data_IF_489480749468
#
_entry.id   IF_489480749468
#
_cell.length_a   1.000
_cell.length_b   1.000
_cell.length_c   1.000
_cell.angle_alpha   90.00
_cell.angle_beta   90.00
_cell.angle_gamma   90.00
#
_symmetry.space_group_name_H-M   'P 1'
#
loop_
_entity.id
_entity.type
_entity.pdbx_description
1 polymer ?
#
# COMPACT_ATOMS: atom_id res chain seq x y z
N UNK A 1 -18.99 -43.68 56.35
CA UNK A 1 -20.08 -43.58 55.79
C UNK A 1 -19.34 -43.04 53.54
N UNK A 2 -20.43 -44.08 53.33
CA UNK A 2 -19.75 -43.77 52.03
C UNK A 2 -20.55 -43.09 50.75
N UNK A 3 -20.83 -42.24 49.85
CA UNK A 3 -21.59 -42.12 48.81
C UNK A 3 -20.87 -42.06 47.71
N UNK A 4 -20.87 -42.88 46.39
CA UNK A 4 -19.86 -42.84 45.43
C UNK A 4 -21.47 -41.94 44.69
N UNK A 5 -21.03 -40.92 43.40
CA UNK A 5 -21.79 -41.12 42.38
C UNK A 5 -21.12 -40.79 40.81
N UNK A 6 -21.33 -41.57 40.32
CA UNK A 6 -21.14 -41.77 38.64
C UNK A 6 -20.99 -40.99 37.60
N UNK A 7 -19.70 -41.81 36.85
CA UNK A 7 -19.13 -40.92 36.44
C UNK A 7 -20.06 -41.30 34.84
N UNK A 8 -20.29 -39.78 33.71
CA UNK A 8 -21.21 -39.99 32.85
C UNK A 8 -20.20 -39.86 31.37
N UNK A 9 -20.30 -41.20 31.18
CA UNK A 9 -19.06 -40.96 29.29
C UNK A 9 -20.35 -40.55 28.65
N UNK A 10 -20.20 -39.23 28.17
CA UNK A 10 -20.48 -38.26 27.12
C UNK A 10 -20.15 -38.49 25.71
N UNK A 11 -20.56 -39.69 25.42
CA UNK A 11 -20.59 -40.17 23.65
C UNK A 11 -20.53 -38.81 22.98
N UNK A 12 -19.42 -38.22 22.18
CA UNK A 12 -19.18 -37.71 21.00
C UNK A 12 -20.13 -38.04 19.73
N UNK A 13 -21.07 -37.51 19.46
CA UNK A 13 -22.52 -37.74 18.75
C UNK A 13 -21.49 -37.13 17.38
N UNK A 14 -20.94 -37.58 16.41
CA UNK A 14 -20.08 -37.42 15.00
C UNK A 14 -21.01 -36.15 14.50
N UNK A 15 -21.19 -34.44 14.21
CA UNK A 15 -22.11 -33.69 14.02
C UNK A 15 -21.48 -34.16 12.43
N UNK A 16 -22.35 -34.63 11.49
CA UNK A 16 -21.90 -34.93 10.25
C UNK A 16 -22.55 -32.95 9.65
N UNK A 17 -21.51 -32.81 8.74
CA UNK A 17 -21.43 -31.27 8.18
C UNK A 17 -23.01 -31.11 7.61
N UNK A 18 -23.30 -29.99 6.93
CA UNK A 18 -24.67 -29.34 6.85
C UNK A 18 -24.80 -29.40 5.66
N UNK A 19 -25.46 -29.62 4.76
CA UNK A 19 -25.81 -29.76 3.47
C UNK A 19 -25.28 -27.87 2.74
N UNK A 20 -25.35 -27.19 3.56
CA UNK A 20 -24.64 -26.01 2.91
C UNK A 20 -23.25 -25.68 2.70
N UNK A 21 -22.47 -26.81 4.00
CA UNK A 21 -21.56 -26.46 4.12
C UNK A 21 -20.59 -27.68 2.45
N UNK A 22 -20.80 -28.51 2.50
CA UNK A 22 -21.27 -29.33 1.18
C UNK A 22 -21.26 -28.82 0.07
N UNK A 23 -22.01 -27.92 -0.48
CA UNK A 23 -22.04 -27.12 -1.12
C UNK A 23 -21.18 -26.30 -1.77
N UNK A 24 -20.45 -25.86 -0.36
CA UNK A 24 -19.52 -24.05 -0.80
C UNK A 24 -18.09 -25.24 -0.70
N UNK A 25 -18.34 -26.22 -0.39
CA UNK A 25 -16.67 -27.16 -0.81
C UNK A 25 -16.71 -27.61 -2.32
N UNK A 26 -17.71 -28.44 -2.70
CA UNK A 26 -18.15 -28.87 -4.35
C UNK A 26 -17.99 -27.39 -5.32
N UNK A 27 -18.31 -26.51 -4.93
CA UNK A 27 -18.36 -24.94 -5.64
C UNK A 27 -16.37 -24.57 -5.63
N UNK A 28 -15.79 -24.61 -4.33
CA UNK A 28 -14.69 -24.04 -4.20
C UNK A 28 -13.73 -25.12 -5.32
N UNK A 29 -14.08 -26.44 -5.24
CA UNK A 29 -13.66 -27.40 -6.24
C UNK A 29 -13.95 -27.34 -7.68
N UNK A 30 -14.88 -27.03 -8.20
CA UNK A 30 -15.34 -27.11 -9.55
C UNK A 30 -14.64 -25.38 -10.00
N UNK A 31 -14.31 -24.30 -9.41
CA UNK A 31 -13.84 -23.24 -9.50
C UNK A 31 -12.35 -23.72 -9.46
N UNK A 32 -11.35 -24.69 -9.54
CA UNK A 32 -10.57 -24.65 -9.43
C UNK A 32 -9.99 -25.52 -10.83
N UNK A 33 -10.81 -26.35 -11.25
CA UNK A 33 -10.85 -26.85 -12.65
C UNK A 33 -11.42 -26.53 -13.32
N UNK A 34 -11.63 -25.42 -13.83
CA UNK A 34 -12.41 -24.19 -14.86
C UNK A 34 -11.46 -22.99 -15.22
N UNK A 35 -10.00 -23.59 -14.65
CA UNK A 35 -8.98 -22.67 -15.37
C UNK A 35 -8.16 -23.37 -16.09
N UNK A 36 -8.31 -23.53 -17.34
CA UNK A 36 -8.03 -23.81 -18.38
C UNK A 36 -6.79 -23.03 -19.11
N UNK A 37 -5.54 -22.99 -19.15
CA UNK A 37 -4.71 -22.75 -19.24
C UNK A 37 -4.79 -21.89 -21.17
N UNK A 38 -5.41 -21.03 -21.06
CA UNK A 38 -5.62 -20.35 -22.50
C UNK A 38 -4.19 -20.26 -22.80
N UNK A 39 -3.69 -20.46 -24.24
CA UNK A 39 -2.52 -20.58 -24.81
C UNK A 39 -1.53 -19.33 -24.35
N UNK A 40 -0.32 -19.54 -24.25
CA UNK A 40 0.82 -19.14 -23.59
C UNK A 40 1.12 -18.62 -24.93
N UNK A 41 0.84 -17.23 -24.93
CA UNK A 41 1.74 -16.28 -25.88
C UNK A 41 2.95 -16.25 -25.61
N UNK A 42 3.62 -16.34 -26.48
CA UNK A 42 4.84 -16.13 -26.23
C UNK A 42 5.46 -15.07 -25.70
N UNK A 43 5.70 -15.25 -24.11
CA UNK A 43 6.20 -14.40 -23.12
C UNK A 43 7.65 -13.88 -23.68
N UNK A 44 7.65 -12.80 -24.47
CA UNK A 44 8.92 -12.04 -24.81
C UNK A 44 10.02 -12.42 -23.78
N UNK A 45 10.83 -13.61 -23.92
CA UNK A 45 11.72 -13.63 -22.96
C UNK A 45 13.30 -12.22 -22.41
N UNK A 46 12.18 -11.96 -21.27
CA UNK A 46 12.96 -10.73 -20.72
C UNK A 46 14.52 -11.36 -20.41
N UNK A 47 15.33 -10.68 -20.87
CA UNK A 47 16.79 -11.05 -20.49
C UNK A 47 16.54 -10.82 -18.96
N UNK A 48 17.27 -11.98 -18.44
CA UNK A 48 17.44 -12.26 -16.66
C UNK A 48 18.06 -11.07 -15.96
N UNK A 49 17.54 -9.65 -15.29
CA UNK A 49 18.43 -8.78 -14.78
C UNK A 49 19.84 -9.56 -14.53
N UNK A 50 20.72 -8.38 -14.96
CA UNK A 50 22.23 -8.72 -14.34
C UNK A 50 22.75 -9.20 -13.33
N UNK A 51 23.09 -10.28 -12.74
CA UNK A 51 23.19 -10.34 -11.67
C UNK A 51 24.06 -9.38 -10.60
N UNK A 52 23.58 -9.02 -9.64
CA UNK A 52 23.97 -7.77 -8.90
C UNK A 52 25.20 -8.06 -8.03
N UNK A 53 26.68 -7.81 -8.15
CA UNK A 53 27.55 -7.40 -7.27
C UNK A 53 27.28 -7.40 -5.79
N UNK A 54 27.75 -8.76 -5.22
CA UNK A 54 27.46 -8.61 -3.73
C UNK A 54 28.32 -7.41 -2.72
N UNK A 55 29.39 -7.16 -3.65
CA UNK A 55 30.31 -6.06 -3.17
C UNK A 55 29.89 -4.40 -3.24
N UNK A 56 28.99 -4.40 -4.52
CA UNK A 56 28.10 -3.43 -4.29
C UNK A 56 26.91 -3.08 -3.93
N UNK A 57 26.44 -4.70 -3.36
CA UNK A 57 24.84 -4.34 -2.40
C UNK A 57 25.38 -4.34 -1.05
N UNK A 58 26.56 -5.00 -0.78
CA UNK A 58 27.06 -3.88 0.79
C UNK A 58 27.82 -2.86 0.70
N UNK A 59 28.07 -2.23 -0.25
CA UNK A 59 28.55 -0.82 -0.10
C UNK A 59 27.35 -0.10 -0.15
N UNK A 60 26.37 -0.31 -1.05
CA UNK A 60 25.16 0.82 -0.76
C UNK A 60 24.48 0.37 0.27
N UNK A 61 24.30 -0.95 1.15
CA UNK A 61 23.80 -1.14 2.41
C UNK A 61 24.43 -0.41 3.51
N UNK A 62 25.70 -0.28 3.64
CA UNK A 62 26.65 0.07 4.67
C UNK A 62 26.28 1.85 4.50
N UNK A 63 26.39 2.46 3.40
CA UNK A 63 26.31 3.70 2.97
C UNK A 63 24.38 3.93 3.41
N UNK A 64 23.84 3.60 3.26
CA UNK A 64 22.30 3.84 3.65
C UNK A 64 22.77 3.44 5.13
N UNK A 65 22.80 2.78 5.57
CA UNK A 65 22.95 2.39 7.44
C UNK A 65 23.70 3.31 7.76
N UNK A 66 24.67 4.33 7.63
CA UNK A 66 25.69 5.38 7.70
C UNK A 66 24.73 6.21 8.04
N UNK A 67 24.15 7.10 7.02
CA UNK A 67 23.26 7.71 6.33
C UNK A 67 22.31 8.08 7.45
N UNK A 68 21.20 6.79 8.01
CA UNK A 68 19.75 6.49 8.47
C UNK A 68 20.66 6.66 10.27
N UNK A 69 21.68 6.18 10.58
CA UNK A 69 22.60 5.93 11.74
C UNK A 69 22.84 7.47 12.06
N UNK A 70 23.62 8.07 11.34
CA UNK A 70 23.64 9.68 11.36
C UNK A 70 22.31 10.70 11.51
N UNK A 71 21.47 10.12 10.86
CA UNK A 71 19.99 11.06 10.83
C UNK A 71 19.35 10.96 12.24
N UNK A 72 19.26 9.25 12.73
CA UNK A 72 18.70 9.27 13.99
C UNK A 72 19.61 9.10 15.28
N UNK A 73 21.12 10.15 15.30
CA UNK A 73 21.06 10.50 16.44
C UNK A 73 20.99 12.40 16.33
N UNK A 74 20.29 12.88 15.33
CA UNK A 74 19.91 13.96 15.18
C UNK A 74 18.71 14.60 16.21
N UNK A 75 18.43 15.65 16.87
CA UNK A 75 16.93 15.80 17.11
C UNK A 75 16.46 15.92 15.98
N UNK A 76 15.05 15.61 16.27
CA UNK A 76 13.96 15.60 14.97
C UNK A 76 13.75 17.01 14.02
N UNK A 77 13.85 17.61 14.52
CA UNK A 77 13.97 19.26 13.98
C UNK A 77 15.50 19.57 12.82
N UNK A 78 16.14 19.14 13.89
CA UNK A 78 17.48 19.33 12.61
C UNK A 78 17.78 18.32 11.98
N UNK A 79 17.33 16.57 11.92
CA UNK A 79 17.08 15.85 10.94
C UNK A 79 16.20 16.03 9.32
N UNK A 80 14.90 16.71 9.58
CA UNK A 80 14.36 16.97 9.08
C UNK A 80 14.33 18.13 7.98
N UNK A 81 15.43 19.38 8.74
CA UNK A 81 15.57 19.92 7.85
C UNK A 81 17.13 19.59 6.81
N UNK A 82 17.67 18.49 7.88
CA UNK A 82 18.81 17.98 7.01
C UNK A 82 18.11 17.21 5.14
N UNK A 83 17.23 16.01 6.01
CA UNK A 83 16.74 15.69 5.14
C UNK A 83 15.45 16.61 4.07
N UNK A 84 15.64 17.51 4.27
CA UNK A 84 14.71 18.77 3.41
C UNK A 84 15.97 19.41 2.42
N UNK A 85 16.93 19.37 2.82
CA UNK A 85 18.24 20.26 1.96
C UNK A 85 18.61 19.18 0.76
N UNK A 86 19.08 17.43 1.37
CA UNK A 86 19.52 16.45 0.64
C UNK A 86 17.71 16.50 -0.66
N UNK A 87 17.11 16.15 -0.40
CA UNK A 87 15.92 16.14 -1.44
C UNK A 87 15.71 17.61 -2.16
N UNK A 88 16.52 18.87 -1.62
CA UNK A 88 16.40 19.81 -2.50
C UNK A 88 17.64 20.36 -3.35
N UNK A 89 18.35 19.47 -2.84
CA UNK A 89 20.04 19.45 -3.58
C UNK A 89 19.63 18.18 -5.39
N UNK A 90 18.94 16.82 -4.45
CA UNK A 90 18.01 16.05 -5.36
C UNK A 90 17.19 17.01 -6.50
N UNK A 91 16.20 17.55 -6.41
CA UNK A 91 15.45 18.20 -6.58
C UNK A 91 16.15 19.15 -8.38
N UNK A 92 17.05 19.98 -7.76
CA UNK A 92 18.08 20.83 -8.66
C UNK A 92 19.00 19.69 -9.49
N UNK A 93 19.36 18.85 -9.03
CA UNK A 93 20.16 18.10 -9.87
C UNK A 93 19.30 16.70 -10.61
N UNK A 94 18.55 16.09 -9.98
CA UNK A 94 17.53 15.33 -10.57
C UNK A 94 16.60 15.40 -11.41
N UNK A 95 16.94 15.98 -12.64
CA UNK A 95 16.68 16.29 -13.76
C UNK A 95 15.87 14.86 -14.50
N UNK A 96 15.58 14.10 -15.00
CA UNK A 96 15.16 13.09 -15.36
C UNK A 96 13.46 12.95 -14.23
N UNK A 97 13.53 12.72 -12.50
CA UNK A 97 12.63 12.85 -12.54
C UNK A 97 12.17 14.30 -11.91
N UNK A 98 12.14 15.14 -12.09
CA UNK A 98 12.25 16.35 -12.26
C UNK A 98 10.89 16.56 -13.15
N UNK A 99 11.59 16.25 -14.52
CA UNK A 99 10.70 16.23 -15.84
C UNK A 99 9.87 15.20 -15.80
N UNK A 100 9.83 14.32 -15.12
CA UNK A 100 8.24 13.23 -14.98
C UNK A 100 7.65 13.43 -14.12
N UNK A 101 7.71 14.44 -13.24
CA UNK A 101 6.95 15.42 -12.03
C UNK A 101 6.15 16.40 -12.81
N UNK A 102 7.14 17.46 -13.73
CA UNK A 102 6.50 18.70 -14.10
C UNK A 102 5.57 18.31 -15.05
N UNK A 103 5.43 16.80 -15.91
CA UNK A 103 4.84 16.01 -16.87
C UNK A 103 3.36 15.49 -16.17
N UNK A 104 3.62 14.86 -15.26
CA UNK A 104 2.52 14.39 -14.10
C UNK A 104 1.14 15.54 -13.77
N UNK A 105 2.16 17.00 -13.42
CA UNK A 105 1.41 18.10 -12.84
C UNK A 105 0.89 18.75 -13.96
N UNK A 106 1.62 18.46 -14.85
CA UNK A 106 1.17 19.66 -16.24
C UNK A 106 -0.33 18.74 -16.85
N UNK A 107 -0.42 17.33 -16.59
CA UNK A 107 -2.02 16.26 -16.79
C UNK A 107 -2.87 16.42 -15.66
N UNK A 108 -2.36 16.82 -14.00
CA UNK A 108 -3.03 16.46 -12.97
C UNK A 108 -3.85 17.91 -13.04
N UNK A 109 -3.11 18.95 -13.41
CA UNK A 109 -3.29 20.56 -13.32
C UNK A 109 -2.89 21.14 -14.02
N UNK A 110 -3.64 21.16 -15.15
CA UNK A 110 -3.44 21.54 -16.57
C UNK A 110 -4.26 23.38 -16.43
N UNK A 111 -4.82 23.45 -15.16
CA UNK A 111 -5.16 24.95 -15.56
C UNK A 111 -4.33 25.92 -14.08
N UNK A 112 -3.55 25.62 -13.72
CA UNK A 112 -2.54 25.58 -12.38
C UNK A 112 -1.08 26.32 -13.16
N UNK A 113 -0.84 27.51 -13.16
CA UNK A 113 0.10 28.23 -13.52
C UNK A 113 2.14 27.35 -13.28
N UNK A 114 3.10 27.28 -14.16
CA UNK A 114 3.80 26.96 -14.42
C UNK A 114 4.41 26.67 -13.04
N UNK A 115 4.53 28.02 -12.41
CA UNK A 115 5.28 28.45 -11.80
C UNK A 115 4.56 27.30 -10.24
N UNK A 116 3.22 27.27 -10.56
CA UNK A 116 2.21 26.74 -8.77
C UNK A 116 2.97 25.09 -9.30
N UNK A 117 2.71 24.38 -10.12
CA UNK A 117 3.30 23.35 -10.50
C UNK A 117 4.60 23.16 -10.27
N UNK A 118 5.80 23.98 -10.32
CA UNK A 118 7.21 24.13 -9.70
C UNK A 118 7.00 23.65 -8.30
N UNK A 119 6.41 24.65 -7.62
CA UNK A 119 5.94 24.92 -5.90
C UNK A 119 5.82 23.38 -5.85
N UNK A 120 4.80 22.95 -6.60
CA UNK A 120 4.24 21.80 -5.40
C UNK A 120 5.23 20.39 -5.95
N UNK A 121 5.62 20.32 -6.89
CA UNK A 121 6.74 19.36 -6.87
C UNK A 121 8.11 19.24 -6.29
N UNK A 122 8.52 20.61 -5.91
CA UNK A 122 10.05 20.90 -5.26
C UNK A 122 8.87 20.60 -3.28
N UNK A 123 7.66 20.82 -3.48
CA UNK A 123 7.21 20.52 -1.72
C UNK A 123 7.03 18.96 -1.64
N UNK A 124 6.55 18.33 -2.95
CA UNK A 124 6.87 16.95 -3.05
C UNK A 124 8.13 16.12 -2.59
N UNK A 125 9.27 16.70 -3.46
CA UNK A 125 11.04 16.58 -3.08
C UNK A 125 11.09 17.09 -1.43
N UNK A 126 10.58 17.55 -1.05
CA UNK A 126 10.88 17.71 0.40
C UNK A 126 10.22 16.85 1.24
N UNK A 127 8.82 16.77 0.97
CA UNK A 127 8.07 15.39 1.68
C UNK A 127 8.95 14.52 1.87
N UNK A 128 9.29 14.19 0.35
CA UNK A 128 10.16 12.51 0.55
C UNK A 128 10.98 13.01 1.57
N UNK A 129 12.16 13.47 1.63
CA UNK A 129 12.80 13.89 2.80
C UNK A 129 12.71 13.99 4.10
N UNK A 130 11.48 14.51 4.43
CA UNK A 130 11.13 14.60 5.80
C UNK A 130 10.65 12.78 6.25
N UNK A 131 9.90 11.82 4.93
CA UNK A 131 9.25 10.68 5.26
C UNK A 131 10.49 9.67 5.51
N UNK A 132 12.07 10.09 4.79
CA UNK A 132 13.08 9.32 4.49
C UNK A 132 13.47 9.51 5.98
N UNK A 133 13.55 10.80 6.75
CA UNK A 133 14.19 11.19 8.03
C UNK A 133 13.25 10.43 9.18
N UNK A 134 11.93 10.47 9.05
CA UNK A 134 11.23 9.56 10.04
C UNK A 134 11.14 8.70 10.32
N UNK A 135 10.86 7.78 8.94
CA UNK A 135 11.56 6.06 9.23
C UNK A 135 12.86 6.09 9.47
N UNK A 136 13.76 7.23 9.30
CA UNK A 136 15.19 6.81 9.97
C UNK A 136 15.29 6.59 11.57
N UNK A 137 14.07 7.51 12.17
CA UNK A 137 13.44 7.64 13.42
C UNK A 137 12.89 6.30 14.17
N UNK A 138 11.95 5.98 12.78
CA UNK A 138 11.26 5.06 14.06
C UNK A 138 11.56 3.68 14.79
N UNK A 139 12.58 3.73 14.58
CA UNK A 139 13.34 2.49 15.23
C UNK A 139 13.35 2.93 16.79
N UNK A 140 13.49 4.46 17.11
CA UNK A 140 14.12 4.84 18.69
C UNK A 140 12.57 5.57 19.04
N UNK A 141 11.70 5.35 18.06
CA UNK A 141 10.08 6.14 18.71
C UNK A 141 9.51 4.46 19.63
N UNK A 142 8.98 4.99 20.56
CA UNK A 142 7.69 4.52 21.46
C UNK A 142 6.79 4.54 20.96
N UNK A 143 5.69 3.67 21.30
CA UNK A 143 4.34 3.77 20.97
C UNK A 143 3.49 5.05 20.79
N UNK A 144 4.13 5.50 22.55
CA UNK A 144 3.35 6.44 22.27
C UNK A 144 3.94 7.91 21.83
N UNK A 145 4.93 7.89 21.97
CA UNK A 145 5.74 8.82 20.54
C UNK A 145 5.37 8.76 19.32
N UNK A 146 4.90 7.61 19.05
CA UNK A 146 4.13 7.58 17.12
C UNK A 146 3.06 7.99 17.47
N UNK A 147 2.36 7.78 18.28
CA UNK A 147 0.43 7.50 18.22
C UNK A 147 0.71 9.54 18.59
N UNK A 148 1.60 9.95 19.09
CA UNK A 148 1.68 11.88 19.57
C UNK A 148 2.17 12.68 18.19
N UNK A 149 2.67 11.82 17.18
CA UNK A 149 3.25 12.40 15.93
C UNK A 149 1.64 11.78 15.36
N UNK A 150 1.24 10.96 15.37
CA UNK A 150 0.41 10.66 14.15
C UNK A 150 -1.65 10.63 14.72
N UNK A 151 -1.92 11.40 14.35
CA UNK A 151 -3.23 11.81 15.09
C UNK A 151 -4.22 10.64 14.14
N UNK A 152 -5.23 10.54 14.23
CA UNK A 152 -6.33 9.93 13.42
C UNK A 152 -7.67 10.87 13.64
N UNK A 153 -8.25 11.30 12.25
CA UNK A 153 -9.42 11.93 12.82
C UNK A 153 -9.72 11.19 11.96
N UNK A 154 -11.60 11.85 12.24
CA UNK A 154 -13.01 10.92 11.81
C UNK A 154 -12.78 9.22 12.79
N UNK A 155 -13.02 9.12 13.73
CA UNK A 155 -12.84 7.86 14.55
C UNK A 155 -14.25 7.30 14.61
N UNK A 156 -15.09 7.68 13.86
CA UNK A 156 -16.29 6.83 13.99
C UNK A 156 -16.29 5.82 12.74
N UNK A 157 -15.28 6.63 11.53
CA UNK A 157 -14.91 5.27 10.29
C UNK A 157 -14.18 4.40 10.98
N UNK A 158 -13.17 5.12 11.79
CA UNK A 158 -12.17 4.27 12.34
C UNK A 158 -12.60 3.06 13.26
N UNK A 159 -13.30 3.44 13.96
CA UNK A 159 -14.19 2.51 15.29
C UNK A 159 -15.14 1.49 13.85
N UNK A 160 -16.03 1.89 12.80
CA UNK A 160 -16.84 0.88 12.27
C UNK A 160 -15.18 -0.26 11.32
N UNK A 161 -14.86 0.57 11.12
CA UNK A 161 -13.35 -0.60 10.30
C UNK A 161 -12.83 -1.41 11.45
N UNK A 162 -12.69 -1.03 12.68
CA UNK A 162 -12.40 -1.82 13.71
C UNK A 162 -12.90 -3.27 14.21
N UNK A 163 -14.43 -2.70 14.14
CA UNK A 163 -15.46 -3.61 14.03
C UNK A 163 -15.72 -4.98 12.59
N UNK A 164 -14.98 -4.13 11.48
CA UNK A 164 -15.31 -5.02 10.51
C UNK A 164 -14.17 -5.56 10.78
N UNK A 165 -12.54 -5.43 10.99
CA UNK A 165 -11.77 -6.12 11.65
C UNK A 165 -12.30 -7.36 11.74
N UNK A 166 -12.58 -7.26 13.13
CA UNK A 166 -12.71 -8.25 14.18
C UNK A 166 -13.82 -9.42 13.54
N UNK A 167 -14.41 -9.07 12.25
CA UNK A 167 -15.20 -10.15 11.48
C UNK A 167 -14.28 -10.65 10.43
N UNK A 168 -14.11 -9.97 9.62
CA UNK A 168 -13.38 -10.69 8.42
C UNK A 168 -12.11 -10.05 7.82
N UNK A 169 -11.21 -9.04 8.61
CA UNK A 169 -10.06 -8.45 8.18
C UNK A 169 -10.96 -7.43 6.81
N UNK A 170 -9.39 -6.20 6.41
CA UNK A 170 -10.10 -5.29 5.78
C UNK A 170 -8.80 -4.66 5.13
N UNK A 171 -9.74 -4.22 3.64
CA UNK A 171 -8.87 -3.73 3.04
C UNK A 171 -8.16 -2.06 3.41
N UNK A 172 -7.24 -1.91 3.18
CA UNK A 172 -6.31 -0.27 3.28
C UNK A 172 -6.09 0.19 2.19
N UNK A 173 -7.30 0.85 1.44
CA UNK A 173 -6.97 1.92 0.52
C UNK A 173 -6.12 3.12 0.84
N UNK A 174 -4.76 2.72 -0.16
CA UNK A 174 -3.62 4.02 0.15
C UNK A 174 -2.65 4.27 -0.93
N UNK A 175 -2.14 4.57 -0.96
CA UNK A 175 -0.72 4.84 -1.94
C UNK A 175 0.32 5.58 -1.30
N UNK A 176 1.60 6.18 -2.24
CA UNK A 176 2.69 6.85 -2.07
C UNK A 176 2.21 8.23 -1.52
N UNK A 177 1.58 8.48 -0.51
CA UNK A 177 0.91 9.56 -0.59
C UNK A 177 1.36 10.00 1.35
N UNK A 178 1.68 11.49 1.66
CA UNK A 178 2.08 11.92 3.10
C UNK A 178 3.40 10.88 3.63
N UNK A 179 3.21 10.37 4.29
CA UNK A 179 4.26 9.43 4.73
C UNK A 179 3.51 7.97 5.27
N UNK A 180 3.74 7.30 4.26
CA UNK A 180 2.70 6.02 4.41
C UNK A 180 3.24 5.08 4.86
N UNK A 181 4.46 5.23 5.45
CA UNK A 181 5.22 4.20 6.41
C UNK A 181 5.04 4.32 8.00
N UNK A 182 4.85 5.52 8.23
CA UNK A 182 4.49 6.47 9.77
C UNK A 182 2.64 5.73 9.82
N UNK A 183 2.15 5.76 8.52
CA UNK A 183 0.46 5.23 7.87
C UNK A 183 0.34 3.50 9.22
N UNK A 184 1.13 2.56 8.15
CA UNK A 184 1.25 1.47 8.43
C UNK A 184 1.83 1.15 9.76
N UNK A 185 2.89 1.81 10.12
CA UNK A 185 3.31 1.64 11.55
C UNK A 185 2.62 2.40 12.72
N UNK A 186 1.50 3.27 12.83
CA UNK A 186 1.12 3.69 13.80
C UNK A 186 -0.66 3.07 14.22
N UNK A 187 -1.09 1.94 12.88
CA UNK A 187 -1.64 0.87 12.89
C UNK A 187 -1.37 0.01 13.53
N UNK A 188 -0.22 -0.62 13.73
CA UNK A 188 0.97 -1.99 13.86
C UNK A 188 1.00 -1.47 15.39
N UNK A 189 1.21 -0.22 15.96
CA UNK A 189 1.33 -0.43 16.95
C UNK A 189 0.35 0.12 18.12
N UNK A 190 -1.16 0.49 17.35
CA UNK A 190 -2.26 0.56 18.01
C UNK A 190 -2.07 -1.20 18.32
N UNK A 191 -1.58 -2.54 18.37
CA UNK A 191 -2.01 -3.41 18.49
C UNK A 191 -3.01 -4.07 16.86
N UNK A 192 -3.12 -3.01 16.00
CA UNK A 192 -3.62 -4.38 15.38
C UNK A 192 -2.72 -5.16 14.17
N UNK A 193 -3.24 -6.33 13.90
CA UNK A 193 -2.64 -7.44 13.14
C UNK A 193 -2.02 -6.24 11.49
N UNK A 194 -1.39 -5.84 10.75
CA UNK A 194 -1.31 -5.32 10.06
C UNK A 194 -0.03 -5.71 8.55
N UNK A 195 -0.69 -5.98 7.41
CA UNK A 195 -0.14 -6.86 6.29
C UNK A 195 0.18 -5.94 5.13
N UNK A 196 1.02 -5.68 4.75
CA UNK A 196 1.48 -4.79 3.60
C UNK A 196 2.02 -5.75 2.85
N UNK A 197 1.19 -5.50 1.29
CA UNK A 197 1.79 -6.00 -0.20
C UNK A 197 2.54 -4.92 -0.87
N UNK A 198 3.96 -5.47 -0.41
CA UNK A 198 5.35 -4.96 -1.25
C UNK A 198 5.97 -5.59 -2.20
N UNK A 199 6.60 -4.66 -2.82
CA UNK A 199 7.54 -5.48 -3.93
C UNK A 199 9.02 -5.33 -3.43
N UNK A 200 9.57 -6.52 -3.63
CA UNK A 200 10.43 -6.50 -3.33
C UNK A 200 12.20 -5.65 -3.73
N UNK A 201 13.00 -5.09 -3.04
CA UNK A 201 13.93 -3.94 -3.18
C UNK A 201 15.25 -4.74 -3.73
N UNK A 202 15.43 -4.20 -4.94
CA UNK A 202 16.96 -4.98 -5.75
C UNK A 202 18.15 -5.06 -4.78
N UNK A 203 18.62 -4.10 -3.75
CA UNK A 203 19.43 -4.78 -2.83
C UNK A 203 19.13 -5.53 -1.72
N UNK A 204 19.01 -6.85 -1.65
CA UNK A 204 18.93 -8.12 -0.41
C UNK A 204 18.61 -7.46 0.58
N UNK A 205 20.29 -6.66 1.04
CA UNK A 205 20.44 -6.39 2.39
C UNK A 205 19.48 -4.95 2.96
N UNK A 206 19.15 -4.14 1.59
CA UNK A 206 18.08 -2.80 2.06
C UNK A 206 16.78 -3.49 1.96
N UNK A 207 16.46 -4.30 0.95
CA UNK A 207 15.10 -5.29 1.38
C UNK A 207 15.03 -6.17 2.61
N UNK A 208 15.94 -6.69 3.72
CA UNK A 208 15.97 -7.50 4.42
C UNK A 208 15.49 -6.47 5.81
N UNK A 209 16.65 -5.14 5.68
CA UNK A 209 16.77 -4.46 6.73
C UNK A 209 15.39 -3.11 6.89
N UNK A 210 14.46 -3.38 5.63
CA UNK A 210 13.13 -2.50 5.74
C UNK A 210 12.31 -3.29 5.82
N UNK A 211 12.35 -4.79 6.08
CA UNK A 211 11.25 -5.83 6.55
C UNK A 211 11.68 -5.89 7.65
N UNK A 212 12.72 -5.85 8.18
CA UNK A 212 13.12 -5.81 9.78
C UNK A 212 12.29 -4.48 10.44
N UNK A 213 12.51 -3.60 10.11
CA UNK A 213 12.53 -2.38 10.38
C UNK A 213 10.69 -2.19 10.67
N UNK A 214 10.08 -2.53 9.92
CA UNK A 214 8.70 -2.27 9.66
C UNK A 214 7.70 -3.69 10.46
N UNK A 215 8.59 -4.84 10.85
CA UNK A 215 8.25 -6.02 11.42
C UNK A 215 8.62 -5.30 12.81
N UNK A 216 9.64 -4.78 13.57
CA UNK A 216 9.44 -4.25 14.80
C UNK A 216 7.61 -3.33 14.65
N UNK A 217 7.47 -2.73 14.24
CA UNK A 217 6.69 -1.99 14.16
C UNK A 217 5.53 -2.49 13.77
N UNK A 218 5.38 -4.00 13.91
CA UNK A 218 3.94 -4.63 14.02
C UNK A 218 3.63 -5.04 12.53
N UNK A 219 4.34 -4.34 11.67
CA UNK A 219 3.83 -4.85 10.32
C UNK A 219 4.57 -6.18 9.80
N UNK A 220 3.55 -7.13 9.29
CA UNK A 220 3.88 -8.04 8.02
C UNK A 220 3.68 -8.00 7.02
N UNK A 221 4.60 -8.19 6.22
CA UNK A 221 5.19 -7.99 4.88
C UNK A 221 4.61 -9.56 3.96
N UNK A 222 3.89 -8.88 2.65
CA UNK A 222 3.43 -9.94 1.79
C UNK A 222 4.22 -9.38 0.28
N UNK A 223 4.89 -10.86 0.08
CA UNK A 223 5.46 -10.05 -1.28
C UNK A 223 4.41 -10.47 -2.18
N UNK A 224 4.22 -9.29 -3.20
CA UNK A 224 3.42 -9.09 -4.34
C UNK A 224 3.59 -10.29 -5.45
N UNK A 225 5.14 -10.88 -5.48
CA UNK A 225 5.15 -12.15 -6.17
C UNK A 225 3.97 -12.96 -5.73
N UNK A 226 3.11 -13.58 -5.93
CA UNK A 226 2.21 -14.87 -5.50
C UNK A 226 1.96 -14.11 -4.27
N UNK A 227 0.98 -13.20 -4.07
CA UNK A 227 0.83 -12.50 -2.95
C UNK A 227 -0.47 -13.36 -2.46
N UNK A 228 -1.08 -13.84 -3.54
CA UNK A 228 -2.90 -14.33 -3.52
C UNK A 228 -2.54 -15.17 -1.85
N UNK A 229 -2.49 -15.98 -1.60
CA UNK A 229 -2.37 -17.06 -0.69
C UNK A 229 -2.29 -16.18 0.53
N UNK A 230 -1.21 -15.01 0.56
CA UNK A 230 -0.48 -14.66 1.59
C UNK A 230 -1.42 -13.43 1.82
N UNK A 231 -2.44 -12.54 1.11
CA UNK A 231 -3.56 -12.16 1.15
C UNK A 231 -4.60 -12.86 1.55
N UNK A 232 -5.38 -13.39 1.43
CA UNK A 232 -6.06 -15.11 1.79
C UNK A 232 -5.87 -15.11 3.08
N UNK A 233 -4.35 -15.79 3.82
CA UNK A 233 -4.05 -15.62 5.09
C UNK A 233 -4.80 -14.33 5.90
N UNK A 234 -4.02 -13.46 5.59
CA UNK A 234 -4.13 -12.22 6.08
C UNK A 234 -5.31 -11.41 6.56
N UNK A 235 -6.37 -11.70 5.54
CA UNK A 235 -8.26 -11.87 5.57
C UNK A 235 -8.69 -12.50 6.74
N UNK A 236 -8.06 -13.90 7.02
CA UNK A 236 -8.59 -15.30 7.57
C UNK A 236 -8.04 -14.81 8.77
N UNK A 237 -6.85 -14.03 9.52
CA UNK A 237 -6.66 -13.90 10.62
C UNK A 237 -7.11 -12.10 11.14
N UNK A 238 -7.93 -11.62 10.25
CA UNK A 238 -8.79 -10.44 10.06
C UNK A 238 -7.92 -8.90 10.54
N UNK A 239 -6.61 -9.54 9.79
CA UNK A 239 -5.67 -7.88 9.28
C UNK A 239 -5.76 -7.16 8.75
N UNK A 240 -5.69 -5.89 8.79
CA UNK A 240 -5.13 -4.53 7.98
C UNK A 240 -4.64 -4.69 6.98
N UNK A 241 -5.12 -5.12 5.80
CA UNK A 241 -4.10 -5.80 4.81
C UNK A 241 -3.86 -3.92 3.76
N UNK A 242 -3.18 -3.92 3.57
CA UNK A 242 -2.82 -2.01 3.17
C UNK A 242 -2.27 -2.93 1.42
N UNK A 243 -2.62 -2.02 0.45
CA UNK A 243 -2.34 -2.20 -0.81
C UNK A 243 -2.26 -1.01 -1.60
N UNK A 244 -1.26 -0.85 -1.59
CA UNK A 244 -0.82 1.18 -2.26
C UNK A 244 -1.30 0.51 -4.12
N UNK A 245 -2.27 1.31 -4.28
CA UNK A 245 -3.03 1.29 -5.66
C UNK A 245 -2.59 2.70 -6.42
N UNK A 246 -1.52 3.98 -6.11
CA UNK A 246 -1.70 4.42 -6.91
C UNK A 246 -0.36 4.54 -7.61
N UNK A 247 0.17 3.40 -8.05
CA UNK A 247 0.92 2.73 -8.96
C UNK A 247 0.80 2.22 -10.26
N UNK A 248 1.68 2.47 -11.47
CA UNK A 248 1.31 1.64 -12.94
C UNK A 248 1.35 0.20 -12.06
N UNK A 249 0.80 -0.73 -12.98
CA UNK A 249 0.53 -2.01 -13.15
C UNK A 249 1.14 -2.47 -14.29
N UNK A 250 1.92 -3.86 -13.34
CA UNK A 250 2.47 -4.31 -14.68
C UNK A 250 1.62 -5.41 -15.36
N UNK A 251 2.17 -5.25 -16.90
CA UNK A 251 1.30 -5.93 -17.60
C UNK A 251 0.44 -7.70 -17.95
N UNK A 252 -0.80 -7.03 -17.67
CA UNK A 252 -1.41 -8.83 -17.51
C UNK A 252 -2.47 -8.65 -16.16
N UNK A 253 -2.09 -7.51 -15.31
CA UNK A 253 -2.45 -7.56 -14.05
C UNK A 253 -3.27 -6.44 -13.78
N UNK A 254 -3.47 -5.26 -14.33
CA UNK A 254 -4.05 -3.89 -14.74
C UNK A 254 -5.27 -3.61 -15.37
N UNK A 255 -5.92 -2.79 -14.92
CA UNK A 255 -7.45 -2.44 -16.16
C UNK A 255 -6.83 -0.81 -15.97
N UNK A 256 -7.21 -0.34 -17.32
CA UNK A 256 -7.50 1.06 -17.51
C UNK A 256 -8.14 1.68 -16.84
N UNK A 257 -8.00 2.53 -16.36
CA UNK A 257 -9.18 3.81 -15.57
C UNK A 257 -8.63 4.93 -15.51
N UNK A 258 -9.37 5.92 -15.36
CA UNK A 258 -9.02 7.23 -15.92
C UNK A 258 -8.26 7.47 -14.63
N UNK A 259 -7.49 8.44 -14.57
CA UNK A 259 -6.85 9.05 -13.54
C UNK A 259 -6.59 10.76 -14.01
N UNK A 260 -7.15 11.72 -13.29
CA UNK A 260 -7.09 13.23 -13.30
C UNK A 260 -7.04 13.34 -15.24
N UNK A 261 -8.31 12.78 -15.77
CA UNK A 261 -8.97 12.66 -17.01
C UNK A 261 -7.87 12.06 -18.03
N UNK A 262 -6.93 11.16 -17.92
CA UNK A 262 -6.07 10.23 -18.20
C UNK A 262 -6.06 8.77 -18.64
N UNK A 263 -6.39 8.02 -19.28
CA UNK A 263 -6.14 6.70 -18.78
C UNK A 263 -5.12 6.16 -18.71
N UNK A 264 -5.17 5.45 -17.53
CA UNK A 264 -3.65 4.91 -16.44
C UNK A 264 -3.90 3.42 -16.30
N UNK A 265 -2.98 2.83 -16.69
CA UNK A 265 -3.33 1.22 -16.18
C UNK A 265 -2.32 1.17 -14.82
N UNK A 266 -3.57 0.72 -14.04
CA UNK A 266 -3.93 0.24 -12.73
C UNK A 266 -4.19 -0.96 -12.28
N UNK A 267 -3.75 -1.05 -10.66
CA UNK A 267 -3.63 -2.03 -10.22
C UNK A 267 -4.72 -2.75 -9.81
N UNK A 268 -5.54 -3.76 -9.93
CA UNK A 268 -6.90 -4.29 -10.06
C UNK A 268 -6.99 -5.15 -8.84
N UNK A 269 -5.72 -5.43 -8.32
CA UNK A 269 -6.11 -6.35 -7.13
C UNK A 269 -6.72 -6.51 -5.97
N UNK A 270 -7.01 -5.16 -5.59
CA UNK A 270 -7.74 -4.49 -4.14
C UNK A 270 -9.68 -4.99 -4.50
N UNK A 271 -9.89 -4.18 -5.85
CA UNK A 271 -11.03 -4.98 -6.11
C UNK A 271 -11.32 -6.26 -6.53
N UNK A 272 -10.34 -6.83 -6.94
CA UNK A 272 -10.85 -8.93 -7.16
C UNK A 272 -10.40 -9.44 -5.67
N UNK A 273 -10.08 -8.59 -5.06
CA UNK A 273 -9.91 -9.75 -3.64
C UNK A 273 -11.23 -9.02 -3.42
N UNK A 274 -11.43 -7.57 -2.82
CA UNK A 274 -12.73 -7.10 -2.11
C UNK A 274 -14.17 -8.26 -2.80
N UNK A 275 -14.35 -8.16 -4.34
CA UNK A 275 -15.25 -9.43 -5.20
C UNK A 275 -15.12 -10.18 -4.86
N UNK A 276 -14.40 -11.35 -4.14
CA UNK A 276 -14.05 -12.57 -4.06
C UNK A 276 -14.36 -12.72 -2.39
N UNK A 277 -14.23 -12.01 -1.57
CA UNK A 277 -13.97 -11.87 -0.14
C UNK A 277 -14.97 -11.28 0.73
N UNK A 278 -15.80 -10.49 -0.11
CA UNK A 278 -16.64 -9.56 0.84
C UNK A 278 -16.11 -8.65 2.22
N UNK A 279 -14.48 -8.57 1.65
CA UNK A 279 -13.52 -7.68 2.69
C UNK A 279 -14.03 -6.17 2.34
N UNK A 280 -14.30 -5.46 3.38
CA UNK A 280 -14.56 -3.88 3.08
C UNK A 280 -13.56 -3.22 2.49
N UNK A 281 -13.70 -2.02 1.99
CA UNK A 281 -12.59 -1.25 1.63
C UNK A 281 -12.15 0.08 2.67
N UNK A 282 -11.57 0.60 3.29
CA UNK A 282 -11.49 1.57 3.99
C UNK A 282 -10.51 2.27 3.40
N UNK A 283 -10.76 3.77 2.69
CA UNK A 283 -9.35 4.39 2.48
C UNK A 283 -9.14 5.35 3.94
N UNK A 284 -7.86 5.08 3.95
CA UNK A 284 -6.76 5.75 4.99
C UNK A 284 -5.82 6.88 4.13
N UNK A 285 -5.43 7.72 4.60
CA UNK A 285 -4.54 8.74 4.34
C UNK A 285 -3.64 9.35 5.38
N UNK A 286 -2.38 9.62 5.10
CA UNK A 286 -1.72 10.15 6.39
C UNK A 286 -1.38 11.73 5.32
N UNK A 287 -1.81 12.60 5.65
CA UNK A 287 -1.48 14.06 5.40
C UNK A 287 -0.44 15.05 6.84
N UNK A 288 0.86 15.02 6.08
CA UNK A 288 1.65 15.88 6.98
C UNK A 288 1.12 17.53 7.44
N UNK A 289 0.89 17.89 8.67
CA UNK A 289 0.79 18.87 8.89
C UNK A 289 1.72 20.09 8.77
N UNK A 290 1.44 20.55 7.66
CA UNK A 290 3.09 22.13 7.45
C UNK A 290 4.49 21.16 7.02
N UNK A 291 5.50 21.33 8.00
CA UNK A 291 6.65 21.25 7.91
C UNK A 291 7.29 20.70 9.27
N UNK A 292 5.76 20.43 10.28
CA UNK A 292 6.77 19.57 11.19
C UNK A 292 6.78 17.97 10.76
N UNK A 293 6.84 17.61 12.02
CA UNK A 293 6.84 15.41 12.26
C UNK A 293 4.91 15.29 12.29
N UNK A 294 4.25 16.43 12.36
CA UNK A 294 2.68 15.76 12.87
C UNK A 294 2.46 15.30 11.78
N UNK A 295 1.36 14.75 11.53
CA UNK A 295 0.30 14.08 10.87
C UNK A 295 -0.86 13.93 11.26
N UNK A 296 -1.87 13.60 10.30
CA UNK A 296 -3.28 13.54 10.59
C UNK A 296 -4.22 12.15 9.51
N UNK A 297 -4.25 10.99 10.33
CA UNK A 297 -4.75 10.02 9.25
C UNK A 297 -6.03 9.99 8.92
N UNK A 298 -6.33 10.77 7.81
CA UNK A 298 -8.42 10.89 7.35
C UNK A 298 -8.59 9.21 6.72
N UNK A 299 -9.69 8.88 7.91
CA UNK A 299 -9.90 7.73 7.48
C UNK A 299 -11.54 8.13 6.83
N UNK A 300 -11.65 7.45 5.80
CA UNK A 300 -12.68 7.94 4.86
C UNK A 300 -13.77 6.98 5.02
N UNK A 301 -15.25 7.10 4.81
CA UNK A 301 -16.65 6.12 4.60
C UNK A 301 -15.65 4.59 3.56
N UNK A 302 -16.38 3.54 4.68
CA UNK A 302 -16.26 2.30 3.55
C UNK A 302 -16.69 2.48 2.39
N UNK A 303 -16.17 2.08 1.42
CA UNK A 303 -16.56 1.72 0.00
C UNK A 303 -17.15 0.60 -0.34
N UNK A 304 -18.47 0.63 -0.42
CA UNK A 304 -19.04 -0.50 -1.24
C UNK A 304 -18.69 -0.94 -2.19
N UNK A 305 -18.91 -2.19 -2.85
CA UNK A 305 -18.32 -2.85 -3.80
C UNK A 305 -19.34 -2.72 -4.69
N UNK A 306 -19.44 -2.73 -6.19
CA UNK A 306 -20.37 -3.03 -7.23
C UNK A 306 -20.33 -4.06 -7.54
N UNK A 307 -21.69 -4.72 -7.52
CA UNK A 307 -21.90 -6.36 -8.39
C UNK A 307 -22.93 -5.73 -9.30
N UNK A 308 -22.05 -6.01 -10.85
CA UNK A 308 -23.50 -5.82 -11.92
C UNK A 308 -23.58 -7.68 -12.39
N UNK A 309 -23.02 -8.81 -11.56
CA UNK A 309 -22.70 -10.34 -12.78
C UNK A 309 -21.66 -10.60 -13.66
N UNK A 310 -20.55 -9.25 -14.07
CA UNK A 310 -20.23 -9.22 -14.83
C UNK A 310 -18.67 -8.94 -13.84
N UNK A 311 -17.91 -9.95 -13.42
CA UNK A 311 -16.88 -9.62 -12.86
C UNK A 311 -15.42 -8.69 -13.47
N UNK A 312 -15.74 -9.46 -14.81
CA UNK A 312 -14.18 -8.10 -15.10
C UNK A 312 -14.67 -6.75 -15.30
N UNK A 313 -16.14 -6.08 -15.38
CA UNK A 313 -16.72 -5.02 -15.52
C UNK A 313 -16.66 -4.67 -14.13
N UNK A 314 -17.08 -5.19 -13.10
CA UNK A 314 -17.10 -4.98 -11.49
C UNK A 314 -15.56 -4.59 -11.61
N UNK A 315 -14.77 -5.50 -11.67
CA UNK A 315 -13.17 -4.77 -11.45
C UNK A 315 -12.99 -3.60 -11.88
N UNK A 316 -13.50 -3.73 -13.24
CA UNK A 316 -12.88 -2.25 -13.68
C UNK A 316 -13.43 -0.89 -13.06
N UNK A 317 -14.76 -1.28 -12.92
CA UNK A 317 -15.35 -0.06 -12.28
C UNK A 317 -15.03 0.15 -11.29
N UNK A 318 -15.32 -0.69 -9.82
CA UNK A 318 -14.34 -0.63 -8.83
C UNK A 318 -13.28 -0.47 -8.66
N UNK A 319 -12.02 -0.91 -9.67
CA UNK A 319 -10.45 0.15 -9.59
C UNK A 319 -10.69 1.42 -10.04
N UNK A 320 -11.79 1.99 -10.69
CA UNK A 320 -11.98 3.57 -11.18
C UNK A 320 -12.43 4.26 -10.07
N UNK A 321 -13.59 3.68 -9.21
CA UNK A 321 -14.26 4.15 -8.01
C UNK A 321 -13.18 4.63 -6.92
N UNK A 322 -12.51 3.63 -6.85
CA UNK A 322 -10.96 3.60 -5.88
C UNK A 322 -10.02 4.77 -6.16
N UNK A 323 -9.77 4.62 -7.31
CA UNK A 323 -8.67 5.70 -8.24
C UNK A 323 -9.15 6.90 -7.86
N UNK A 324 -10.51 7.17 -8.12
CA UNK A 324 -11.19 8.49 -8.00
C UNK A 324 -10.67 9.13 -6.54
N UNK A 325 -11.10 8.19 -5.46
CA UNK A 325 -11.18 8.64 -3.75
C UNK A 325 -9.69 9.11 -4.06
N UNK A 326 -8.97 8.34 -4.13
CA UNK A 326 -7.41 8.43 -4.35
C UNK A 326 -6.97 10.04 -5.15
N UNK A 327 -7.45 10.27 -5.82
CA UNK A 327 -7.50 11.08 -6.81
C UNK A 327 -7.66 12.60 -6.06
N UNK A 328 -9.05 12.10 -5.40
CA UNK A 328 -9.63 13.73 -4.97
C UNK A 328 -8.56 13.65 -4.08
N UNK A 329 -7.92 12.74 -2.92
CA UNK A 329 -6.84 12.97 -1.54
C UNK A 329 -5.19 13.91 -2.00
N UNK A 330 -5.39 13.58 -3.61
CA UNK A 330 -4.29 13.92 -4.07
C UNK A 330 -4.38 15.66 -4.53
N UNK A 331 -5.85 15.86 -4.92
CA UNK A 331 -6.61 17.02 -5.42
C UNK A 331 -6.14 18.13 -4.64
N UNK A 332 -6.53 18.03 -3.30
CA UNK A 332 -6.17 18.39 -1.92
C UNK A 332 -4.89 18.43 -1.13
N UNK A 333 -4.26 17.85 -1.56
CA UNK A 333 -2.83 17.75 -0.82
C UNK A 333 -1.98 17.25 -2.15
N UNK A 334 -1.74 18.16 -3.35
CA UNK A 334 -0.92 17.74 -3.95
C UNK A 334 0.53 17.42 -3.87
N UNK A 335 1.35 17.94 -2.97
CA UNK A 335 2.60 17.95 -2.64
C UNK A 335 2.77 16.83 -1.76
N UNK A 336 1.75 16.06 -1.16
CA UNK A 336 2.00 14.98 -0.37
C UNK A 336 2.12 13.76 -1.00
N UNK A 337 1.86 14.00 -2.92
CA UNK A 337 1.81 12.56 -3.53
C UNK A 337 3.42 12.21 -4.17
N UNK A 338 3.60 11.55 -4.53
CA UNK A 338 5.38 10.72 -5.00
C UNK A 338 4.89 11.52 -7.04
N UNK A 339 4.76 12.34 -7.32
CA UNK A 339 5.13 12.82 -8.89
C UNK A 339 6.14 12.32 -9.38
N UNK A 340 7.02 11.76 -8.81
CA UNK A 340 8.20 11.59 -9.97
C UNK A 340 7.99 10.32 -10.20
N UNK A 341 6.96 9.04 -10.22
CA UNK A 341 6.76 7.90 -10.97
C UNK A 341 5.87 8.52 -11.77
N UNK A 342 6.03 7.18 -12.91
CA UNK A 342 5.86 7.32 -14.41
C UNK A 342 4.40 6.96 -14.58
N UNK A 343 3.23 7.54 -14.17
CA UNK A 343 2.24 7.12 -13.66
C UNK A 343 1.51 6.63 -15.07
N UNK A 344 1.81 7.54 -16.35
CA UNK A 344 0.73 7.41 -17.47
C UNK A 344 2.19 6.59 -18.55
N UNK A 345 2.82 5.90 -17.50
CA UNK A 345 3.69 4.84 -19.05
C UNK A 345 3.13 4.14 -19.41
N UNK A 346 2.25 3.32 -19.20
CA UNK A 346 1.27 2.45 -20.28
C UNK A 346 0.38 2.93 -19.98
N UNK A 347 0.01 3.21 -21.40
CA UNK A 347 -1.44 3.86 -21.87
C UNK A 347 -2.15 3.04 -23.18
N UNK A 348 -3.39 2.81 -23.27
CA UNK A 348 -4.27 1.41 -24.11
C UNK A 348 -3.83 1.55 -25.64
N UNK A 349 -3.73 0.91 -26.85
CA UNK A 349 -3.28 0.45 -27.59
C UNK A 349 -3.41 1.82 -28.59
N UNK A 350 -2.93 2.40 -29.63
CA UNK A 350 -3.28 3.74 -30.18
C UNK A 350 -3.18 4.85 -29.54
N UNK A 351 -2.77 5.57 -28.20
CA UNK A 351 -2.63 6.17 -27.63
C UNK A 351 -1.32 6.72 -27.77
N UNK A 352 -1.63 8.00 -27.74
CA UNK A 352 0.25 8.82 -27.67
C UNK A 352 0.44 8.30 -26.32
N UNK A 353 2.43 8.32 -26.32
CA UNK A 353 3.23 8.24 -24.82
C UNK A 353 3.31 9.45 -24.34
N UNK A 354 3.17 9.12 -23.24
CA UNK A 354 3.41 10.43 -22.20
C UNK A 354 4.66 10.89 -21.93
N UNK A 355 5.51 9.67 -21.85
CA UNK A 355 6.81 10.01 -21.24
C UNK A 355 7.90 9.28 -22.72
#
# INVERSE_FOLDING_TARGET
>A
MATLIGAGSVTLQSMRPSPRSRAMAVSAERTAEAVAPRRRRAAARRRPPKPRSHVRDRLEYLVLRAVVGVLAMLPMVLALRVGELVTLVAYVFDVPHRRIGMRNLAIAFPEKPLAERRRILRRSFLNLGRTAVELAHLPRLSASQLLEMVRFEDEAWWREAIEWERSTGVLILSGHFGNWELLVAAHGMRGHPVHLVHRAIANPLVDRWLHDLRARAGTQMIRKSGAGRGVLRALHVRALLVLPSDQISTRGLGVFVDFFGLPASTNSGMARIALRTDAPIVPAFIVREGRSARHRVHVLPILEVERTGDFQEEVRRNTQRFTEVFEEMVRRHPEQWLWMHKRWKTRPAGTPRVY
#
